data_IF_920238813399
#
_entry.id   IF_920238813399
#
_cell.length_a   1.000
_cell.length_b   1.000
_cell.length_c   1.000
_cell.angle_alpha   90.00
_cell.angle_beta   90.00
_cell.angle_gamma   90.00
#
_symmetry.space_group_name_H-M   'P 1'
#
loop_
_entity.id
_entity.type
_entity.pdbx_description
1 polymer ?
#
# COMPACT_ATOMS: atom_id res chain seq x y z
N UNK A 1 -34.31 -2.64 -30.01
CA UNK A 1 -33.22 -1.60 -30.47
C UNK A 1 -32.49 -0.58 -29.27
N UNK A 2 -33.54 0.54 -29.18
CA UNK A 2 -33.80 1.54 -27.97
C UNK A 2 -33.19 1.12 -26.88
N UNK A 3 -34.11 -0.17 -26.04
CA UNK A 3 -34.01 -0.23 -25.11
C UNK A 3 -33.17 -0.63 -24.50
N UNK A 4 -32.56 -2.12 -25.21
CA UNK A 4 -31.14 -2.37 -25.29
C UNK A 4 -29.84 -1.72 -24.81
N UNK A 5 -29.68 -0.40 -26.25
CA UNK A 5 -29.06 0.41 -26.10
C UNK A 5 -28.58 1.22 -24.93
N UNK A 6 -30.24 1.59 -24.42
CA UNK A 6 -30.27 2.52 -23.07
C UNK A 6 -29.48 1.47 -21.91
N UNK A 7 -29.96 0.14 -21.78
CA UNK A 7 -29.42 -0.70 -20.71
C UNK A 7 -27.82 -0.44 -20.92
N UNK A 8 -27.31 -0.83 -21.82
CA UNK A 8 -25.92 -0.70 -21.93
C UNK A 8 -25.54 0.68 -21.63
N UNK A 9 -25.69 1.73 -22.17
CA UNK A 9 -25.37 2.85 -22.16
C UNK A 9 -25.61 3.33 -20.51
N UNK A 10 -26.66 2.79 -19.93
CA UNK A 10 -26.41 3.39 -18.39
C UNK A 10 -25.19 2.23 -17.64
N UNK A 11 -25.71 0.93 -17.93
CA UNK A 11 -24.28 0.32 -17.08
C UNK A 11 -23.31 0.43 -17.17
N UNK A 12 -22.71 0.77 -18.73
CA UNK A 12 -21.29 1.29 -18.76
C UNK A 12 -20.85 2.52 -18.25
N UNK A 13 -21.82 3.80 -18.23
CA UNK A 13 -21.45 4.58 -17.54
C UNK A 13 -21.19 4.39 -15.94
N UNK A 14 -22.23 3.60 -15.55
CA UNK A 14 -22.20 3.30 -14.10
C UNK A 14 -20.30 2.65 -13.82
N UNK A 15 -20.55 1.31 -14.59
CA UNK A 15 -18.96 0.75 -14.50
C UNK A 15 -17.73 1.65 -14.67
N UNK A 16 -17.90 3.33 -15.93
CA UNK A 16 -16.73 3.86 -16.00
C UNK A 16 -17.29 5.19 -14.87
N UNK A 17 -17.77 5.36 -14.03
CA UNK A 17 -17.80 5.90 -12.72
C UNK A 17 -17.38 5.24 -11.99
N UNK A 18 -17.71 4.18 -11.58
CA UNK A 18 -17.06 3.45 -9.99
C UNK A 18 -15.07 3.32 -10.93
N UNK A 19 -14.44 3.13 -12.11
CA UNK A 19 -13.65 3.15 -12.34
C UNK A 19 -12.89 4.29 -12.28
N UNK A 20 -13.56 4.98 -12.46
CA UNK A 20 -12.76 6.58 -12.18
C UNK A 20 -13.04 7.11 -10.99
N UNK A 21 -13.49 6.72 -9.91
CA UNK A 21 -13.57 6.66 -8.79
C UNK A 21 -12.45 5.65 -7.89
N UNK A 22 -12.69 4.85 -8.35
CA UNK A 22 -11.70 3.99 -8.27
C UNK A 22 -10.10 4.42 -8.16
N UNK A 23 -10.13 4.72 -9.37
CA UNK A 23 -8.44 5.25 -9.86
C UNK A 23 -7.81 6.71 -9.23
N UNK A 24 -9.28 7.91 -8.57
CA UNK A 24 -8.65 9.06 -7.80
C UNK A 24 -8.15 8.38 -6.47
N UNK A 25 -9.24 7.31 -6.02
CA UNK A 25 -9.09 6.74 -4.30
C UNK A 25 -7.78 6.31 -4.39
N UNK A 26 -7.31 5.24 -5.20
CA UNK A 26 -5.88 4.77 -5.53
C UNK A 26 -4.90 5.61 -5.72
N UNK A 27 -4.52 6.52 -4.80
CA UNK A 27 -3.19 7.47 -4.13
C UNK A 27 -2.41 6.27 -3.71
N UNK A 28 -1.44 5.91 -4.14
CA UNK A 28 -0.43 4.90 -3.59
C UNK A 28 -0.35 5.65 -2.05
N UNK A 29 -0.21 5.10 -0.92
CA UNK A 29 -0.61 5.73 0.33
C UNK A 29 0.99 6.38 0.44
N UNK A 30 0.91 8.29 0.07
CA UNK A 30 1.83 8.92 0.76
C UNK A 30 2.45 8.23 1.54
N UNK A 31 3.99 8.32 1.78
CA UNK A 31 4.62 7.73 2.46
C UNK A 31 4.59 9.10 3.62
N UNK A 32 3.90 9.47 4.37
CA UNK A 32 3.03 10.00 5.47
C UNK A 32 3.55 9.18 6.52
N UNK A 33 4.86 10.03 6.93
CA UNK A 33 5.51 9.63 8.20
C UNK A 33 4.91 9.42 9.58
N UNK A 34 3.89 8.40 9.21
CA UNK A 34 2.76 8.01 10.21
C UNK A 34 3.53 7.40 11.15
N UNK A 35 3.34 6.95 12.32
CA UNK A 35 3.80 6.22 13.35
C UNK A 35 4.37 4.67 12.86
N UNK A 36 5.55 4.91 12.70
CA UNK A 36 5.61 3.30 12.17
C UNK A 36 6.10 2.06 13.44
N UNK A 37 5.73 1.61 13.46
CA UNK A 37 5.61 0.59 14.82
C UNK A 37 6.37 -0.53 14.68
N UNK A 38 7.73 -0.56 15.20
CA UNK A 38 8.25 -1.70 15.17
C UNK A 38 7.74 -3.11 15.31
N UNK A 39 7.79 -4.08 14.59
CA UNK A 39 7.49 -5.75 14.59
C UNK A 39 8.82 -6.45 15.55
N UNK A 40 8.42 -7.60 15.51
CA UNK A 40 9.29 -8.63 15.79
C UNK A 40 10.05 -9.25 14.80
N UNK A 41 9.40 -9.23 13.87
CA UNK A 41 10.42 -9.61 12.50
C UNK A 41 11.41 -9.16 12.13
N UNK A 42 12.36 -10.05 11.95
CA UNK A 42 13.60 -9.97 11.28
C UNK A 42 14.31 -11.13 10.57
N UNK A 43 14.78 -10.50 9.35
CA UNK A 43 15.62 -11.30 8.52
C UNK A 43 16.86 -11.08 8.19
N UNK A 44 17.79 -12.02 7.37
CA UNK A 44 18.89 -11.03 7.09
C UNK A 44 18.34 -11.06 5.76
N UNK A 45 18.90 -9.94 4.75
CA UNK A 45 18.55 -9.88 3.53
C UNK A 45 19.92 -10.53 2.69
N UNK A 46 18.91 -11.73 1.50
CA UNK A 46 19.94 -12.21 1.23
C UNK A 46 21.13 -11.66 0.25
N UNK A 47 20.79 -10.39 -0.50
CA UNK A 47 21.34 -9.41 -1.60
C UNK A 47 22.28 -8.77 -0.81
N UNK A 48 22.53 -8.47 0.61
CA UNK A 48 23.74 -7.65 1.32
C UNK A 48 24.33 -8.08 2.63
N UNK A 49 23.40 -9.55 2.85
CA UNK A 49 23.83 -9.78 4.15
C UNK A 49 23.52 -9.02 5.42
N UNK A 50 22.85 -7.93 5.85
CA UNK A 50 22.75 -7.30 6.32
C UNK A 50 21.03 -7.79 6.94
N UNK A 51 21.15 -7.97 8.46
CA UNK A 51 20.14 -7.82 9.55
C UNK A 51 19.04 -6.67 9.52
N UNK A 52 18.13 -7.14 9.06
CA UNK A 52 16.59 -6.24 8.41
C UNK A 52 15.81 -6.58 9.62
N UNK A 53 15.02 -5.64 9.94
CA UNK A 53 13.98 -5.46 10.60
C UNK A 53 12.57 -4.83 9.90
N UNK A 54 11.34 -4.76 10.25
CA UNK A 54 10.51 -4.67 9.63
C UNK A 54 9.41 -4.12 10.51
N UNK A 55 9.03 -3.02 9.77
CA UNK A 55 8.11 -1.59 10.57
C UNK A 55 6.79 -1.68 9.67
N UNK A 56 5.52 -1.86 10.46
CA UNK A 56 4.09 -1.32 10.00
C UNK A 56 3.68 -0.30 10.34
N UNK A 57 3.04 0.39 9.76
CA UNK A 57 2.26 2.03 9.28
C UNK A 57 0.78 1.10 9.43
N UNK A 58 0.20 1.44 10.84
CA UNK A 58 -1.42 0.72 10.90
C UNK A 58 -2.16 1.78 9.72
N UNK A 59 -2.02 3.02 9.44
CA UNK A 59 -2.77 3.92 9.24
C UNK A 59 -2.93 3.67 7.57
N UNK A 60 -2.11 3.40 6.86
CA UNK A 60 -1.55 3.12 5.35
C UNK A 60 -1.86 1.84 5.34
N UNK A 61 -1.51 0.60 6.04
CA UNK A 61 -0.89 -0.98 5.59
C UNK A 61 0.67 -1.23 5.47
N UNK A 62 0.93 -0.03 5.43
CA UNK A 62 2.26 -0.32 4.51
C UNK A 62 3.33 -0.95 5.23
N UNK A 63 4.31 -1.87 5.15
CA UNK A 63 5.66 -2.49 5.76
C UNK A 63 6.76 -1.93 5.01
N UNK A 64 7.79 -1.47 6.10
CA UNK A 64 8.78 -0.97 5.80
C UNK A 64 10.21 -1.86 6.31
N UNK A 65 11.33 -2.05 5.63
CA UNK A 65 12.50 -2.92 5.49
C UNK A 65 13.60 -1.80 5.99
N UNK A 66 14.03 -2.03 7.13
CA UNK A 66 15.19 -1.13 7.81
C UNK A 66 16.14 -2.01 8.37
N UNK A 67 17.53 -1.75 8.10
CA UNK A 67 18.73 -2.45 8.86
C UNK A 67 18.69 -1.93 10.45
N UNK A 68 18.86 -3.09 11.22
CA UNK A 68 18.98 -3.32 12.88
C UNK A 68 20.75 -2.82 13.08
N UNK A 69 20.72 -0.75 13.20
CA UNK A 69 21.59 -0.34 13.66
C UNK A 69 22.19 -1.17 14.66
N UNK A 70 23.07 -1.43 15.14
CA UNK A 70 23.92 -1.91 15.79
C UNK A 70 23.59 -1.00 17.03
N UNK A 71 23.30 -1.19 18.91
CA UNK A 71 23.31 -0.61 19.73
C UNK A 71 24.45 0.19 19.36
N UNK A 72 24.95 1.42 19.96
CA UNK A 72 26.26 1.76 20.58
C UNK A 72 26.50 0.94 22.24
N UNK A 73 27.26 -0.13 22.72
CA UNK A 73 27.23 -0.58 23.72
C UNK A 73 27.92 0.58 24.93
N UNK A 74 27.05 0.94 25.57
CA UNK A 74 27.12 1.92 26.71
C UNK A 74 27.87 1.14 27.65
#
# INVERSE_FOLDING_TARGET
MAGLVFYLFVNGAVVLAAVLFERGRYRPAATSPGPWQETSERFVDPTTGQLMKVRYNPQTGARDYVPVEPHPQA
#
